data_IF_422074671847
#
_entry.id   IF_422074671847
#
_cell.length_a   1.000
_cell.length_b   1.000
_cell.length_c   1.000
_cell.angle_alpha   90.00
_cell.angle_beta   90.00
_cell.angle_gamma   90.00
#
_symmetry.space_group_name_H-M   'P 1'
#
loop_
_entity.id
_entity.type
_entity.pdbx_description
1 polymer ?
#
# COMPACT_ATOMS: atom_id res chain seq x y z
N UNK A 1 -19.81 -0.08 1.72
CA UNK A 1 -18.97 -0.44 0.96
C UNK A 1 -18.11 -1.60 1.45
N UNK A 2 -17.93 -2.58 1.08
CA UNK A 2 -16.78 -3.71 1.49
C UNK A 2 -15.79 -3.55 1.66
N UNK A 3 -14.73 -4.10 2.52
CA UNK A 3 -13.41 -3.57 2.11
C UNK A 3 -12.81 -4.28 0.98
N UNK A 4 -12.89 -5.37 0.22
CA UNK A 4 -12.71 -5.78 -1.06
C UNK A 4 -12.76 -4.72 -2.23
N UNK A 5 -13.91 -4.29 -2.12
CA UNK A 5 -14.24 -2.55 -3.00
C UNK A 5 -12.88 -2.18 -2.97
N UNK A 6 -13.00 -1.40 -1.45
CA UNK A 6 -12.17 -0.85 -1.17
C UNK A 6 -10.61 -0.77 -2.16
N UNK A 7 -10.11 -2.15 -1.55
CA UNK A 7 -9.05 -2.43 -2.11
C UNK A 7 -8.86 -2.37 -3.44
N UNK A 8 -9.97 -2.78 -4.45
CA UNK A 8 -9.96 -2.07 -6.25
C UNK A 8 -9.72 -0.78 -6.14
N UNK A 9 -10.71 -0.16 -5.34
CA UNK A 9 -10.66 1.12 -5.96
C UNK A 9 -9.24 1.88 -5.43
N UNK A 10 -8.39 1.35 -4.43
CA UNK A 10 -7.38 1.83 -4.10
C UNK A 10 -6.06 1.27 -5.02
N UNK A 11 -5.94 -0.18 -5.56
CA UNK A 11 -5.09 -0.50 -6.56
C UNK A 11 -5.04 0.01 -7.93
N UNK A 12 -6.34 0.06 -8.07
CA UNK A 12 -6.46 1.00 -9.62
C UNK A 12 -5.91 2.39 -9.77
N UNK A 13 -6.17 2.69 -8.59
CA UNK A 13 -5.53 4.59 -8.58
C UNK A 13 -4.08 4.28 -8.54
N UNK A 14 -3.32 3.40 -7.73
CA UNK A 14 -2.20 3.22 -7.62
C UNK A 14 -1.23 2.78 -8.92
N UNK A 15 -2.51 1.83 -9.57
CA UNK A 15 -1.76 1.51 -10.98
C UNK A 15 -1.87 2.56 -11.88
N UNK A 16 -2.25 3.43 -12.20
CA UNK A 16 -2.25 4.73 -12.67
C UNK A 16 -1.41 5.37 -12.48
N UNK A 17 -0.56 5.31 -11.51
CA UNK A 17 0.75 6.00 -10.91
C UNK A 17 1.66 5.03 -11.61
N UNK A 18 1.24 4.44 -11.43
CA UNK A 18 2.67 2.59 -11.72
C UNK A 18 3.17 3.25 -13.06
N UNK A 19 1.84 2.79 -14.33
CA UNK A 19 1.92 3.15 -15.67
C UNK A 19 2.54 4.32 -16.24
N UNK A 20 2.17 5.24 -15.51
CA UNK A 20 2.72 7.01 -15.38
C UNK A 20 4.51 7.08 -14.97
N UNK A 21 4.86 5.80 -14.47
CA UNK A 21 6.37 5.91 -14.84
C UNK A 21 7.39 5.93 -15.82
N UNK A 22 7.69 7.13 -15.75
CA UNK A 22 8.43 6.72 -16.90
C UNK A 22 9.77 6.18 -17.43
N UNK A 23 10.24 5.49 -18.10
CA UNK A 23 11.76 4.46 -18.26
C UNK A 23 12.85 5.23 -17.70
N UNK A 24 13.04 6.46 -17.11
CA UNK A 24 14.25 7.32 -16.36
C UNK A 24 13.95 7.56 -15.29
N UNK A 25 12.85 7.13 -15.14
CA UNK A 25 12.32 7.32 -13.60
C UNK A 25 12.53 5.95 -12.17
N UNK A 26 12.51 4.95 -13.48
CA UNK A 26 12.57 3.85 -12.72
C UNK A 26 13.73 3.71 -11.37
N UNK A 27 14.91 3.97 -11.84
CA UNK A 27 15.95 4.22 -10.32
C UNK A 27 16.31 5.11 -9.85
N UNK A 28 15.22 6.21 -10.04
CA UNK A 28 14.95 7.30 -9.25
C UNK A 28 14.62 7.36 -7.89
N UNK A 29 15.22 7.64 -6.77
CA UNK A 29 15.33 7.53 -5.04
C UNK A 29 13.54 8.28 -4.27
N UNK A 30 13.25 7.62 -3.97
CA UNK A 30 11.77 7.68 -3.02
C UNK A 30 12.01 8.17 -2.04
N UNK A 31 10.94 8.90 -1.74
CA UNK A 31 10.78 9.31 0.28
C UNK A 31 10.82 8.10 0.67
N UNK A 32 10.46 6.88 0.43
CA UNK A 32 11.07 5.83 1.12
C UNK A 32 12.27 5.16 0.83
N UNK A 33 12.94 6.13 1.80
CA UNK A 33 14.59 6.03 1.86
C UNK A 33 15.55 4.77 1.49
N UNK A 34 14.64 3.45 1.92
CA UNK A 34 15.29 1.96 1.22
C UNK A 34 15.26 1.62 0.03
N UNK A 35 14.39 2.42 -0.53
CA UNK A 35 13.76 2.05 -2.12
C UNK A 35 13.90 2.91 -3.12
N UNK A 36 14.48 2.71 -4.65
CA UNK A 36 14.59 3.44 -5.57
C UNK A 36 12.65 2.81 -6.11
N UNK A 37 12.28 3.22 -7.06
CA UNK A 37 11.42 3.51 -7.47
C UNK A 37 11.02 1.88 -8.49
N UNK A 38 11.72 1.44 -8.98
CA UNK A 38 11.30 0.04 -9.18
C UNK A 38 11.33 -0.88 -8.01
N UNK A 39 12.16 -0.55 -6.46
CA UNK A 39 11.91 -1.56 -5.88
C UNK A 39 10.87 -1.31 -5.37
N UNK A 40 10.29 -0.16 -5.04
CA UNK A 40 9.12 0.08 -4.08
C UNK A 40 7.48 -0.27 -4.95
N UNK A 41 7.88 -0.48 -6.51
CA UNK A 41 6.48 -1.34 -6.98
C UNK A 41 6.83 -2.99 -7.05
N UNK A 42 8.14 -3.49 -6.91
CA UNK A 42 8.08 -4.97 -6.62
C UNK A 42 7.47 -5.31 -5.07
N UNK A 43 7.62 -4.08 -4.50
CA UNK A 43 7.51 -3.96 -2.88
C UNK A 43 6.03 -4.73 -3.01
N UNK A 44 5.31 -3.21 -3.33
CA UNK A 44 4.10 -3.23 -3.70
C UNK A 44 3.53 -4.61 -4.36
N UNK A 45 3.95 -5.34 -5.38
CA UNK A 45 3.67 -6.54 -5.86
C UNK A 45 3.61 -7.72 -5.02
N UNK A 46 5.01 -7.37 -4.17
CA UNK A 46 5.21 -8.94 -3.40
C UNK A 46 4.19 -8.83 -2.26
N UNK A 47 3.85 -7.61 -1.54
CA UNK A 47 2.84 -7.89 -0.27
C UNK A 47 1.19 -8.55 -1.05
N UNK A 48 1.41 -7.51 -2.09
CA UNK A 48 -0.08 -8.35 -2.55
C UNK A 48 0.14 -9.60 -3.01
N UNK A 49 0.95 -10.40 -3.62
CA UNK A 49 0.97 -11.69 -3.83
C UNK A 49 1.36 -12.58 -2.32
N UNK A 50 1.63 -12.06 -1.71
CA UNK A 50 2.03 -12.78 -0.14
C UNK A 50 0.59 -12.57 1.05
N UNK A 51 -0.68 -11.52 0.43
CA UNK A 51 -1.43 -11.71 1.13
C UNK A 51 -2.47 -12.47 0.27
N UNK A 52 -2.45 -12.38 -1.26
CA UNK A 52 -3.08 -13.50 -1.87
C UNK A 52 -2.81 -14.78 -1.70
N UNK A 53 -1.82 -15.14 -1.05
CA UNK A 53 -1.26 -16.80 -1.17
C UNK A 53 -2.06 -17.04 0.04
N UNK A 54 -1.74 -16.33 1.43
CA UNK A 54 -2.12 -16.83 2.57
C UNK A 54 -3.75 -16.31 2.57
N UNK A 55 -4.05 -15.64 1.79
CA UNK A 55 -5.80 -15.85 1.78
C UNK A 55 -6.38 -17.28 0.52
N UNK A 56 -5.20 -18.03 0.26
CA UNK A 56 -5.91 -19.32 -0.58
C UNK A 56 -5.57 -19.09 -1.72
N UNK A 57 -5.82 -17.64 -2.58
CA UNK A 57 -5.10 -17.35 -4.18
C UNK A 57 -3.91 -17.81 -4.48
N UNK A 58 -3.18 -17.23 -5.50
CA UNK A 58 -2.45 -17.34 -6.53
C UNK A 58 -1.43 -16.64 -5.73
N UNK A 59 0.10 -16.74 -5.57
CA UNK A 59 1.03 -16.02 -4.98
C UNK A 59 1.73 -15.96 -6.69
N UNK A 60 2.93 -14.99 -6.70
CA UNK A 60 3.60 -14.46 -7.78
C UNK A 60 5.16 -14.94 -8.47
N UNK A 61 5.64 -14.33 -9.26
CA UNK A 61 7.14 -14.79 -9.22
C UNK A 61 7.47 -15.05 -11.04
N UNK A 62 6.44 -14.48 -11.72
CA UNK A 62 6.53 -15.02 -13.09
C UNK A 62 7.54 -13.22 -14.06
N UNK A 63 7.26 -12.85 -13.37
CA UNK A 63 6.63 -11.46 -14.41
C UNK A 63 7.89 -10.51 -14.14
N UNK A 64 9.36 -10.03 -14.65
CA UNK A 64 10.39 -9.35 -15.11
C UNK A 64 9.88 -7.74 -14.72
N UNK A 65 8.81 -7.36 -15.73
CA UNK A 65 8.59 -5.99 -15.76
C UNK A 65 7.70 -5.64 -14.25
N UNK A 66 8.21 -4.93 -13.56
CA UNK A 66 7.35 -4.27 -12.18
C UNK A 66 6.20 -3.75 -12.50
N UNK A 67 5.85 -3.07 -13.41
CA UNK A 67 4.16 -2.70 -13.78
C UNK A 67 3.32 -3.68 -13.75
N UNK A 68 4.03 -4.32 -15.06
CA UNK A 68 3.27 -6.07 -15.02
C UNK A 68 3.06 -6.88 -13.89
N UNK A 69 3.99 -6.80 -13.17
CA UNK A 69 4.13 -7.26 -11.86
C UNK A 69 3.06 -7.39 -10.77
N UNK A 70 2.97 -5.80 -10.49
CA UNK A 70 1.92 -5.46 -9.92
C UNK A 70 0.67 -5.15 -10.24
N UNK A 71 0.32 -5.14 -11.27
CA UNK A 71 -1.06 -5.26 -12.17
C UNK A 71 -2.01 -6.87 -11.83
N UNK A 72 -0.80 -7.70 -12.30
CA UNK A 72 -1.10 -8.81 -11.83
C UNK A 72 -1.21 -9.33 -10.54
N UNK A 73 -0.28 -9.45 -9.64
CA UNK A 73 -0.47 -8.93 -8.17
C UNK A 73 -1.82 -8.18 -7.67
N UNK A 74 -2.52 -7.73 -7.81
CA UNK A 74 -3.57 -6.68 -7.58
C UNK A 74 -4.40 -7.13 -8.14
N UNK A 75 -4.74 -8.21 -9.40
CA UNK A 75 -5.68 -9.26 -9.61
C UNK A 75 -5.88 -10.40 -8.49
N UNK A 76 -4.45 -10.99 -8.34
CA UNK A 76 -4.32 -11.64 -7.38
C UNK A 76 -4.87 -11.74 -6.29
N UNK A 77 -4.75 -10.19 -5.94
CA UNK A 77 -5.37 -9.85 -4.06
C UNK A 77 -6.75 -10.19 -4.29
N UNK A 78 -7.35 -9.53 -5.37
CA UNK A 78 -8.41 -8.90 -5.29
C UNK A 78 -9.68 -10.22 -5.56
N UNK A 79 -9.03 -11.45 -6.91
CA UNK A 79 -9.23 -12.69 -6.35
C UNK A 79 -9.27 -13.43 -5.68
N UNK A 80 -8.49 -13.74 -4.58
CA UNK A 80 -8.43 -13.62 -3.00
C UNK A 80 -9.35 -13.53 -2.27
N UNK A 81 -9.67 -12.15 -2.22
CA UNK A 81 -10.91 -11.58 -1.49
C UNK A 81 -12.54 -11.94 -1.65
N UNK A 82 -12.54 -12.25 -3.07
CA UNK A 82 -13.70 -12.94 -3.15
C UNK A 82 -13.88 -14.18 -2.73
N UNK A 83 -13.10 -14.78 -2.20
CA UNK A 83 -12.85 -16.00 -1.67
C UNK A 83 -14.31 -16.12 -0.30
N UNK A 84 -14.97 -16.64 0.11
CA UNK A 84 -16.17 -17.05 0.83
C UNK A 84 -15.15 -16.98 1.97
N UNK A 85 -15.82 -15.63 3.38
CA UNK A 85 -15.42 -16.04 4.54
C UNK A 85 -13.87 -15.51 4.55
N UNK A 86 -13.40 -14.89 3.42
CA UNK A 86 -12.01 -14.53 3.86
C UNK A 86 -11.22 -13.44 4.73
N UNK A 87 -12.12 -12.27 4.84
CA UNK A 87 -12.17 -11.40 5.75
C UNK A 87 -12.65 -11.36 6.91
N UNK A 88 -13.08 -12.70 7.54
CA UNK A 88 -13.79 -13.12 8.90
C UNK A 88 -12.81 -13.97 9.70
N UNK A 89 -12.11 -14.72 8.74
CA UNK A 89 -11.10 -15.92 9.02
C UNK A 89 -9.88 -15.07 9.59
N UNK A 90 -8.65 -15.76 10.53
CA UNK A 90 -7.88 -15.38 11.36
C UNK A 90 -6.50 -16.49 10.53
N UNK A 91 -5.35 -15.10 10.19
CA UNK A 91 -4.51 -15.94 9.51
C UNK A 91 -3.51 -14.74 10.43
N UNK A 92 -2.04 -15.81 10.30
CA UNK A 92 -0.78 -15.64 10.76
C UNK A 92 -0.36 -13.98 9.94
N UNK A 93 0.29 -13.30 10.82
CA UNK A 93 0.52 -11.76 10.41
C UNK A 93 2.05 -11.34 10.26
N UNK A 94 2.44 -10.08 10.20
CA UNK A 94 3.73 -9.92 10.28
C UNK A 94 3.67 -9.30 11.83
N UNK A 95 2.50 -8.67 12.42
CA UNK A 95 3.06 -7.87 13.36
C UNK A 95 1.72 -8.71 14.53
N UNK A 96 0.61 -9.82 14.36
CA UNK A 96 0.10 -10.33 14.92
C UNK A 96 -0.70 -11.56 13.99
N UNK A 97 -1.57 -12.91 14.65
CA UNK A 97 -2.46 -13.38 14.04
C UNK A 97 -3.44 -12.20 14.59
N UNK A 98 -4.35 -12.06 12.77
CA UNK A 98 -5.47 -11.41 12.86
C UNK A 98 -6.24 -11.63 11.77
N UNK A 99 -7.80 -10.93 12.02
CA UNK A 99 -8.23 -11.17 10.57
C UNK A 99 -8.16 -10.63 9.33
N UNK A 100 -8.64 -11.29 8.18
CA UNK A 100 -8.32 -10.98 7.29
C UNK A 100 -8.74 -9.11 6.60
N UNK A 101 -9.74 -9.29 7.30
CA UNK A 101 -10.15 -7.81 7.42
C UNK A 101 -8.83 -6.77 7.69
N UNK A 102 -8.41 -7.35 8.78
CA UNK A 102 -7.51 -6.42 9.80
C UNK A 102 -5.89 -6.47 9.06
N UNK A 103 -5.90 -7.85 7.89
CA UNK A 103 -4.81 -7.36 7.29
C UNK A 103 -5.16 -7.09 6.18
N UNK A 104 -6.36 -6.83 5.54
CA UNK A 104 -6.44 -5.99 4.42
C UNK A 104 -5.89 -4.05 4.67
N UNK A 105 -6.50 -3.74 6.13
CA UNK A 105 -6.21 -2.63 6.52
C UNK A 105 -4.84 -2.42 6.94
N UNK A 106 -3.76 -2.64 7.27
CA UNK A 106 -2.82 -2.99 7.14
C UNK A 106 -2.30 -2.46 5.69
N UNK A 107 -2.74 -3.80 4.84
CA UNK A 107 -2.49 -3.58 3.08
C UNK A 107 -2.69 -2.48 2.42
N UNK A 108 -4.23 -1.55 3.00
CA UNK A 108 -4.37 -0.42 2.59
C UNK A 108 -3.74 0.81 3.19
N UNK A 109 -3.20 0.82 4.54
CA UNK A 109 -2.29 1.63 4.78
C UNK A 109 -1.24 1.72 4.11
N UNK A 110 -0.32 0.76 4.28
CA UNK A 110 0.79 0.21 3.08
C UNK A 110 0.55 0.47 1.87
N UNK A 111 -0.56 0.48 1.32
CA UNK A 111 -0.84 1.16 -0.33
C UNK A 111 -0.73 2.28 -0.60
N UNK A 112 -1.92 3.15 0.00
CA UNK A 112 -2.03 4.30 0.15
C UNK A 112 -0.82 5.05 0.53
N UNK A 113 -0.13 5.13 2.01
CA UNK A 113 0.81 5.92 1.69
C UNK A 113 2.19 5.79 1.00
N UNK A 114 2.71 4.89 -0.13
CA UNK A 114 3.19 4.21 -1.08
C UNK A 114 2.69 4.44 -2.25
N UNK A 115 1.04 5.37 -2.11
CA UNK A 115 0.84 5.82 -3.50
C UNK A 115 1.36 7.10 -3.62
N UNK A 116 1.37 7.88 -2.12
CA UNK A 116 1.68 9.16 -1.95
C UNK A 116 3.58 9.26 -2.20
N UNK A 117 4.11 8.12 -2.31
CA UNK A 117 5.70 8.18 -2.76
C UNK A 117 6.15 8.49 -4.27
N UNK A 118 4.87 7.37 -4.63
CA UNK A 118 4.71 7.31 -6.56
C UNK A 118 4.31 8.65 -6.82
N UNK A 119 3.67 9.34 -6.40
CA UNK A 119 3.26 10.72 -6.65
C UNK A 119 4.20 11.96 -6.59
N UNK A 120 4.90 11.64 -5.52
CA UNK A 120 5.96 12.74 -5.56
C UNK A 120 7.31 12.35 -6.19
N UNK A 121 7.28 11.17 -6.32
CA UNK A 121 8.41 10.77 -7.55
C UNK A 121 8.29 10.88 -9.08
N UNK A 122 6.91 10.76 -9.44
CA UNK A 122 6.22 10.80 -10.74
C UNK A 122 6.06 11.67 -11.43
N UNK A 123 5.94 13.02 -9.91
CA UNK A 123 4.62 14.17 -9.97
C UNK A 123 3.48 14.36 -10.87
N UNK A 124 3.04 13.00 -10.90
CA UNK A 124 1.41 12.93 -11.05
C UNK A 124 0.50 13.04 -9.89
N UNK A 125 -0.89 13.40 -10.02
CA UNK A 125 -1.59 13.46 -9.48
C UNK A 125 -1.50 11.94 -8.27
N UNK A 126 -1.97 11.89 -7.31
CA UNK A 126 -1.74 10.82 -6.32
C UNK A 126 -3.39 9.54 -6.67
N UNK A 127 -4.69 11.11 -6.94
CA UNK A 127 -5.90 10.90 -7.19
C UNK A 127 -6.52 9.39 -6.83
N UNK A 128 -6.23 9.20 -5.45
CA UNK A 128 -6.29 8.16 -4.31
C UNK A 128 -8.07 8.68 -3.46
N UNK A 129 -8.80 7.84 -3.40
CA UNK A 129 -10.17 7.74 -3.17
C UNK A 129 -9.35 8.62 -1.53
N UNK A 130 -10.55 9.93 -1.26
CA UNK A 130 -9.94 10.61 0.42
C UNK A 130 -10.97 9.89 1.12
N UNK A 131 -12.29 8.75 1.13
CA UNK A 131 -12.45 8.30 1.53
C UNK A 131 -11.50 7.05 2.15
N UNK A 132 -10.93 6.84 1.64
CA UNK A 132 -10.00 5.65 2.04
C UNK A 132 -8.36 5.99 2.68
N UNK A 133 -8.05 7.40 1.92
CA UNK A 133 -7.49 7.82 2.42
C UNK A 133 -7.54 8.60 4.19
N UNK A 134 -8.59 8.77 4.53
CA UNK A 134 -9.24 9.36 5.54
C UNK A 134 -9.45 8.04 6.84
N UNK A 135 -9.60 6.79 6.43
CA UNK A 135 -9.28 5.40 6.55
C UNK A 135 -8.53 4.87 7.06
N UNK A 136 -7.44 5.23 5.81
CA UNK A 136 -6.08 4.93 6.50
C UNK A 136 -5.13 5.58 7.46
N UNK A 137 -5.73 6.72 7.41
CA UNK A 137 -4.65 7.72 8.72
C UNK A 137 -5.37 7.56 9.64
N UNK A 138 -6.36 7.31 9.61
CA UNK A 138 -7.16 6.92 11.30
C UNK A 138 -6.40 5.75 12.08
N UNK A 139 -6.53 5.08 10.89
CA UNK A 139 -6.06 3.67 11.48
C UNK A 139 -4.37 3.53 11.49
N UNK A 140 -3.76 4.38 11.23
CA UNK A 140 -2.66 4.55 11.63
C UNK A 140 -2.38 5.58 12.74
N UNK A 141 -2.60 6.80 12.50
CA UNK A 141 -2.86 6.56 14.50
C UNK A 141 -3.65 5.89 15.13
N UNK A 142 -4.16 5.15 15.02
CA UNK A 142 -4.58 4.13 16.23
C UNK A 142 -3.58 3.27 16.32
N UNK A 143 -2.98 2.84 15.49
CA UNK A 143 -1.83 1.98 15.63
C UNK A 143 -0.07 2.40 15.53
N UNK A 144 -0.05 4.08 15.78
CA UNK A 144 1.52 4.51 15.55
C UNK A 144 2.13 4.27 16.75
N UNK A 145 2.26 3.76 17.97
CA UNK A 145 3.00 3.01 18.37
C UNK A 145 3.19 1.34 18.61
N UNK A 146 2.93 0.75 17.58
CA UNK A 146 3.07 -0.61 17.53
C UNK A 146 3.77 -0.04 15.97
N UNK A 147 3.40 0.46 14.86
CA UNK A 147 4.02 0.84 14.04
C UNK A 147 5.44 1.41 14.42
N UNK A 148 5.10 2.56 15.19
CA UNK A 148 6.55 2.36 15.74
C UNK A 148 7.72 1.51 15.57
N UNK A 149 6.68 0.75 16.62
CA UNK A 149 8.11 -0.25 17.30
C UNK A 149 8.51 -1.33 16.06
N UNK A 150 7.74 -1.41 15.24
CA UNK A 150 7.95 -2.33 14.21
C UNK A 150 9.24 -2.17 13.25
N UNK A 151 9.82 -1.16 13.11
CA UNK A 151 10.61 -0.73 12.18
C UNK A 151 10.31 -0.72 10.64
N UNK A 152 9.07 -0.67 10.12
CA UNK A 152 8.83 -1.17 8.71
C UNK A 152 7.87 0.46 8.87
N UNK A 153 7.83 1.43 9.83
CA UNK A 153 7.85 2.70 9.38
C UNK A 153 8.82 4.07 9.83
N UNK A 154 8.69 5.18 8.90
CA UNK A 154 9.71 5.51 9.49
C UNK A 154 9.42 6.11 10.72
N UNK A 155 10.58 6.49 11.48
CA UNK A 155 10.18 7.66 12.28
C UNK A 155 9.01 9.46 12.08
N UNK A 156 7.78 9.53 12.72
CA UNK A 156 6.87 10.37 12.51
C UNK A 156 7.28 11.37 12.19
N UNK A 157 7.19 12.56 10.69
CA UNK A 157 7.57 13.68 10.75
C UNK A 157 6.82 14.77 11.11
N UNK A 158 6.50 16.12 11.50
CA UNK A 158 5.82 17.09 11.56
C UNK A 158 4.98 17.23 10.37
N UNK A 159 3.79 17.52 10.09
CA UNK A 159 3.14 17.92 9.34
C UNK A 159 2.33 19.76 8.96
N UNK A 160 2.57 20.16 8.06
CA UNK A 160 2.03 21.32 8.61
C UNK A 160 0.42 21.84 8.72
N UNK A 161 0.33 22.34 9.65
CA UNK A 161 -1.34 22.44 10.16
C UNK A 161 -2.42 22.57 9.15
N UNK A 162 -2.41 22.88 7.85
CA UNK A 162 -3.11 22.84 6.79
C UNK A 162 -3.12 22.17 5.97
N UNK A 163 -2.31 20.35 6.32
CA UNK A 163 -1.65 19.28 5.42
C UNK A 163 -2.68 18.61 4.86
N UNK A 164 -2.61 18.01 4.00
CA UNK A 164 -3.87 17.19 2.96
C UNK A 164 -3.82 15.69 4.10
N UNK A 165 -4.99 14.76 4.20
CA UNK A 165 -4.46 13.98 4.99
C UNK A 165 -4.10 12.66 3.94
N UNK A 166 -3.51 13.06 2.97
CA UNK A 166 -2.50 11.89 2.66
C UNK A 166 -1.30 12.21 2.99
N UNK A 167 -1.02 13.74 3.07
CA UNK A 167 0.52 14.30 3.57
C UNK A 167 0.78 13.55 4.91
N UNK A 168 -0.24 13.86 5.73
CA UNK A 168 -0.41 13.85 7.06
C UNK A 168 -0.44 12.29 7.18
N UNK A 169 -0.83 11.34 6.83
CA UNK A 169 -0.51 9.86 6.58
C UNK A 169 1.04 9.69 6.67
N UNK A 170 1.33 10.12 5.43
CA UNK A 170 2.87 9.86 4.75
C UNK A 170 4.03 10.56 6.11
N UNK A 171 3.73 11.94 6.86
CA UNK A 171 4.24 12.80 7.80
C UNK A 171 4.52 11.25 8.64
N UNK A 172 3.07 11.02 9.49
CA UNK A 172 2.71 9.99 10.41
C UNK A 172 3.86 9.02 10.26
N UNK A 173 3.69 8.26 8.60
CA UNK A 173 4.84 7.16 8.16
C UNK A 173 6.71 7.80 7.89
N UNK A 174 6.62 8.82 8.23
CA UNK A 174 8.07 9.11 8.41
C UNK A 174 8.59 9.71 7.20
N UNK A 175 8.18 10.02 6.56
CA UNK A 175 7.97 11.39 4.99
C UNK A 175 8.03 12.24 5.48
N UNK A 176 9.08 13.21 5.06
CA UNK A 176 9.30 14.89 4.85
C UNK A 176 7.95 15.02 3.72
N UNK A 177 7.04 15.97 4.11
CA UNK A 177 5.86 16.79 3.55
C UNK A 177 6.18 18.33 3.70
#
# INVERSE_FOLDING_TARGET
MGSAEDFTRASEAVEKLVAGIRPEQWDAPTPCTEWNLRQLVEHLAEVNYALAERFGGLGGGAENDPAVAYRASAQSLSDALALPGVLEQTYPGPFANTTGDRQLQIRMADLITHGWDLAQVTGLSADLPGDLIENALAFVERLAGAFARSGKFGTPQPAPADASALDRLAALSGRVV
#
